data_IF_697035933053
#
_entry.id   IF_697035933053
#
_cell.length_a   1.000
_cell.length_b   1.000
_cell.length_c   1.000
_cell.angle_alpha   90.00
_cell.angle_beta   90.00
_cell.angle_gamma   90.00
#
_symmetry.space_group_name_H-M   'P 1'
#
loop_
_entity.id
_entity.type
_entity.pdbx_description
1 polymer ?
#
# COMPACT_ATOMS: atom_id res chain seq x y z
N UNK A 1 18.40 11.99 12.49
CA UNK A 1 17.99 11.68 13.83
C UNK A 1 17.17 10.58 13.11
N UNK A 2 17.81 9.53 12.65
CA UNK A 2 18.08 7.79 13.63
C UNK A 2 17.02 7.44 13.55
N UNK A 3 16.26 6.09 13.22
CA UNK A 3 15.98 4.80 13.88
C UNK A 3 17.19 4.30 12.58
N UNK A 4 18.26 3.77 13.06
CA UNK A 4 19.12 2.75 12.28
C UNK A 4 18.47 1.72 11.58
N UNK A 5 18.97 1.36 10.88
CA UNK A 5 18.36 0.70 9.21
C UNK A 5 19.10 -0.60 9.83
N UNK A 6 19.86 -1.25 11.16
CA UNK A 6 19.64 -2.66 11.11
C UNK A 6 18.66 -3.20 11.65
N UNK A 7 17.79 -3.02 12.54
CA UNK A 7 16.86 -3.17 13.17
C UNK A 7 15.65 -3.24 12.62
N UNK A 8 15.03 -2.49 11.33
CA UNK A 8 14.48 -2.16 9.92
C UNK A 8 14.65 -3.62 9.46
N UNK A 9 15.31 -4.21 8.85
CA UNK A 9 15.93 -4.87 8.12
C UNK A 9 15.36 -6.44 8.88
N UNK A 10 15.44 -6.77 10.05
CA UNK A 10 15.08 -8.13 10.32
C UNK A 10 13.54 -7.91 11.11
N UNK A 11 12.88 -7.15 10.89
CA UNK A 11 11.27 -7.43 11.25
C UNK A 11 10.63 -7.27 9.52
N UNK A 12 11.32 -7.52 8.78
CA UNK A 12 11.03 -7.95 6.97
C UNK A 12 10.43 -9.35 7.18
N UNK A 13 10.92 -9.84 8.05
CA UNK A 13 10.34 -11.25 8.42
C UNK A 13 9.05 -11.95 8.22
N UNK A 14 8.14 -10.19 8.12
CA UNK A 14 6.59 -10.62 8.04
C UNK A 14 6.02 -9.18 7.24
N UNK A 15 6.46 -10.06 5.76
CA UNK A 15 6.27 -8.55 4.48
C UNK A 15 4.75 -7.61 4.41
N UNK A 16 4.88 -7.01 5.19
CA UNK A 16 3.90 -5.75 5.48
C UNK A 16 3.99 -4.52 4.74
N UNK A 17 3.57 -4.18 3.55
CA UNK A 17 4.51 -2.93 2.92
C UNK A 17 3.46 -2.07 3.15
N UNK A 18 4.09 -1.01 3.60
CA UNK A 18 2.92 0.49 3.65
C UNK A 18 3.01 1.48 2.88
N UNK A 19 2.64 1.36 1.43
CA UNK A 19 2.92 2.36 0.13
C UNK A 19 2.01 3.43 1.05
N UNK A 20 2.29 5.06 0.40
CA UNK A 20 1.60 5.79 0.65
C UNK A 20 1.39 6.13 -0.90
N UNK A 21 -0.03 6.51 -1.07
CA UNK A 21 -0.07 6.37 -2.99
C UNK A 21 -0.60 8.43 -2.41
N UNK A 22 0.07 9.14 -3.31
CA UNK A 22 -0.26 10.48 -2.93
C UNK A 22 -0.27 11.17 -4.30
N UNK A 23 -0.82 12.51 -3.53
CA UNK A 23 -1.16 13.33 -5.07
C UNK A 23 -2.30 12.67 -6.11
N UNK A 24 -3.41 12.20 -5.61
CA UNK A 24 -4.31 11.26 -6.32
C UNK A 24 -5.81 12.34 -6.68
N UNK A 25 -5.99 13.09 -8.11
CA UNK A 25 -6.72 13.47 -8.69
C UNK A 25 -7.93 12.94 -8.30
N UNK A 26 -9.32 13.54 -8.26
CA UNK A 26 -10.63 13.14 -7.72
C UNK A 26 -11.27 11.89 -8.22
N UNK A 27 -11.35 11.76 -9.81
CA UNK A 27 -11.05 10.75 -10.64
C UNK A 27 -10.47 9.30 -10.45
N UNK A 28 -9.13 9.78 -9.90
CA UNK A 28 -8.40 8.70 -9.55
C UNK A 28 -8.57 7.86 -7.57
N UNK A 29 -8.90 9.21 -6.89
CA UNK A 29 -9.29 8.86 -5.57
C UNK A 29 -11.03 7.52 -5.92
N UNK A 30 -11.93 7.84 -6.43
CA UNK A 30 -12.69 7.25 -6.99
C UNK A 30 -12.61 5.95 -7.25
N UNK A 31 -11.58 5.92 -8.41
CA UNK A 31 -11.30 4.34 -8.73
C UNK A 31 -10.63 3.82 -7.58
N UNK A 32 -9.62 4.61 -7.19
CA UNK A 32 -8.71 4.05 -6.28
C UNK A 32 -9.30 3.16 -5.03
N UNK A 33 -10.67 4.16 -4.09
CA UNK A 33 -11.22 3.74 -3.19
C UNK A 33 -12.11 2.10 -3.80
N UNK A 34 -12.98 2.55 -4.84
CA UNK A 34 -13.61 1.37 -5.44
C UNK A 34 -13.17 -0.29 -6.12
N UNK A 35 -11.72 0.08 -6.06
CA UNK A 35 -10.49 -0.85 -6.35
C UNK A 35 -10.34 -1.49 -4.91
N UNK A 36 -9.98 -0.81 -4.04
CA UNK A 36 -9.78 -1.32 -2.72
C UNK A 36 -11.22 -1.50 -1.73
N UNK A 37 -12.17 -1.24 -2.49
CA UNK A 37 -13.58 -1.61 -1.64
C UNK A 37 -13.59 -3.03 -2.33
N UNK A 38 -13.44 -3.25 -3.70
CA UNK A 38 -13.50 -4.61 -4.32
C UNK A 38 -12.72 -5.40 -4.04
N UNK A 39 -11.81 -5.49 -3.45
CA UNK A 39 -10.84 -6.35 -2.53
C UNK A 39 -10.99 -6.30 -1.48
N UNK A 40 -12.06 -5.91 -0.86
CA UNK A 40 -12.95 -6.38 0.40
C UNK A 40 -11.93 -6.61 1.60
N UNK A 41 -10.09 -6.13 1.75
CA UNK A 41 -8.95 -6.45 2.17
C UNK A 41 -8.77 -8.37 2.22
N UNK A 42 -9.56 -8.65 1.47
CA UNK A 42 -8.60 -10.30 1.31
C UNK A 42 -8.67 -10.60 0.19
N UNK A 43 -8.96 -10.13 -1.10
CA UNK A 43 -8.65 -10.47 -2.38
C UNK A 43 -7.33 -10.24 -2.55
N UNK A 44 -6.42 -11.05 -2.96
CA UNK A 44 -5.34 -10.15 -3.75
C UNK A 44 -5.27 -10.37 -4.73
N UNK A 45 -4.02 -9.10 -4.71
CA UNK A 45 -4.08 -8.62 -6.41
C UNK A 45 -2.42 -8.28 -6.64
N UNK A 46 -1.84 -8.43 -7.69
CA UNK A 46 -0.76 -7.99 -8.15
C UNK A 46 0.24 -6.61 -8.04
N UNK A 47 0.70 -6.27 -7.08
CA UNK A 47 1.76 -4.94 -6.69
C UNK A 47 2.47 -5.11 -7.22
N UNK A 48 2.94 -4.10 -7.79
CA UNK A 48 4.29 -3.74 -8.39
C UNK A 48 5.53 -2.59 -7.39
N UNK A 49 6.53 -3.22 -5.92
CA UNK A 49 6.89 -1.92 -4.93
C UNK A 49 8.04 -1.06 -6.04
N UNK A 50 8.08 -0.01 -5.83
CA UNK A 50 9.04 1.00 -6.34
C UNK A 50 10.58 0.45 -5.93
N UNK A 51 11.46 0.41 -6.74
CA UNK A 51 12.47 -0.25 -6.61
C UNK A 51 12.90 -1.17 -7.14
N UNK A 52 11.40 -2.52 -7.01
CA UNK A 52 11.84 -3.78 -7.34
C UNK A 52 10.91 -4.19 -8.51
N UNK A 53 11.98 -4.45 -9.54
CA UNK A 53 11.40 -5.10 -11.01
C UNK A 53 10.76 -6.04 -10.61
N UNK A 54 9.61 -6.58 -9.93
CA UNK A 54 8.80 -8.09 -9.97
C UNK A 54 7.44 -7.52 -9.10
N UNK A 55 6.57 -8.21 -10.01
CA UNK A 55 4.99 -7.96 -9.24
C UNK A 55 4.81 -9.23 -8.40
N UNK A 56 4.40 -8.46 -7.31
CA UNK A 56 4.22 -9.67 -5.54
C UNK A 56 2.95 -9.61 -5.79
N UNK A 57 2.42 -11.00 -4.52
CA UNK A 57 1.07 -10.84 -4.68
C UNK A 57 0.25 -10.23 -3.52
N UNK A 58 -0.26 -9.50 -3.28
CA UNK A 58 -0.64 -8.60 -1.94
C UNK A 58 -1.79 -8.22 -1.42
N UNK A 59 -1.96 -8.50 -0.44
CA UNK A 59 -3.42 -7.85 -0.05
C UNK A 59 -3.57 -6.66 0.93
N UNK A 60 -4.71 -6.25 0.22
CA UNK A 60 -4.52 -4.48 1.39
C UNK A 60 -5.81 -4.72 2.67
N UNK A 61 -5.57 -4.87 3.71
CA UNK A 61 -6.30 -5.34 4.78
C UNK A 61 -7.51 -3.66 5.44
N UNK A 62 -6.00 -3.09 5.47
CA UNK A 62 -6.18 -1.96 6.05
C UNK A 62 -5.62 -1.10 5.18
N UNK A 63 -6.45 0.50 5.04
CA UNK A 63 -6.17 1.47 4.22
C UNK A 63 -6.51 2.47 4.91
N UNK A 64 -6.36 3.92 4.84
CA UNK A 64 -6.79 4.96 5.27
C UNK A 64 -6.47 6.49 4.10
N UNK A 65 -7.25 7.15 3.72
CA UNK A 65 -7.62 8.21 2.77
C UNK A 65 -7.97 9.29 3.76
N UNK A 66 -6.67 10.67 3.26
CA UNK A 66 -6.33 11.83 4.20
C UNK A 66 -6.63 12.87 2.74
N UNK A 67 -7.69 13.20 3.07
CA UNK A 67 -8.51 14.49 1.86
C UNK A 67 -7.77 15.45 2.52
N UNK A 68 -6.98 15.99 0.92
CA UNK A 68 -6.26 17.60 1.33
C UNK A 68 -7.12 18.60 0.46
N UNK A 69 -7.33 19.78 0.32
CA UNK A 69 -7.86 21.06 -0.47
C UNK A 69 -7.83 20.74 -1.80
N UNK A 70 -6.52 20.35 -2.47
CA UNK A 70 -6.43 20.26 -3.87
C UNK A 70 -5.91 18.50 -4.05
N UNK A 71 -5.81 17.38 -3.32
CA UNK A 71 -5.16 15.98 -3.34
C UNK A 71 -5.70 15.10 -2.10
N UNK A 72 -6.23 14.10 -2.53
CA UNK A 72 -6.39 13.07 -1.65
C UNK A 72 -4.63 12.12 -1.48
N UNK A 73 -4.34 11.67 -0.29
CA UNK A 73 -3.51 10.56 -0.30
C UNK A 73 -3.61 9.44 0.80
N UNK A 74 -3.64 8.83 -0.03
CA UNK A 74 -3.98 7.38 1.02
C UNK A 74 -2.57 6.15 1.17
N UNK A 75 -2.80 5.56 2.86
CA UNK A 75 -2.10 5.04 3.14
C UNK A 75 -2.28 3.82 3.30
N UNK A 76 -1.73 2.82 2.35
CA UNK A 76 -2.48 1.37 2.61
C UNK A 76 -1.53 0.36 3.11
N UNK A 77 -2.09 -0.50 3.64
CA UNK A 77 -0.85 -1.72 4.38
C UNK A 77 -1.35 -2.89 3.42
N UNK A 78 -0.22 -2.91 2.94
CA UNK A 78 0.25 -4.02 1.82
C UNK A 78 0.48 -5.32 2.60
N UNK A 79 0.16 -6.87 2.96
CA UNK A 79 0.87 -8.02 3.47
C UNK A 79 0.81 -8.84 2.21
N UNK A 80 2.39 -9.31 1.82
CA UNK A 80 2.72 -10.32 0.78
C UNK A 80 1.91 -11.57 1.06
N UNK A 81 1.15 -12.10 -0.06
CA UNK A 81 0.85 -13.45 0.04
C UNK A 81 1.59 -14.86 -0.30
N UNK A 82 2.58 -15.26 0.29
CA UNK A 82 3.78 -16.08 -0.05
C UNK A 82 2.79 -17.58 -0.66
N UNK A 83 2.54 -18.19 -1.40
CA UNK A 83 1.87 -19.51 -1.51
C UNK A 83 2.84 -20.67 -1.91
#
# INVERSE_FOLDING_TARGET
MVMSNEVQMDLIILCAFSPVISKLRRMNVIHLKKFLARHEGYKSFFWRPPGINRKIRVVCRTWSATEHITYTDFSCQFDEVVI
#
